data_IF_861730097784
#
_entry.id   IF_861730097784
#
_cell.length_a   1.000
_cell.length_b   1.000
_cell.length_c   1.000
_cell.angle_alpha   90.00
_cell.angle_beta   90.00
_cell.angle_gamma   90.00
#
_symmetry.space_group_name_H-M   'P 1'
#
loop_
_entity.id
_entity.type
_entity.pdbx_description
1 polymer ?
#
# COMPACT_ATOMS: atom_id res chain seq x y z
N UNK A 1 8.33 -0.73 -11.49
CA UNK A 1 6.71 -0.62 -11.36
C UNK A 1 6.25 -2.33 -10.60
N UNK A 2 5.34 -1.80 -9.39
CA UNK A 2 4.51 -3.28 -8.73
C UNK A 2 3.76 -3.15 -8.91
N UNK A 3 2.95 -3.87 -8.69
CA UNK A 3 1.41 -4.37 -7.81
C UNK A 3 1.15 -4.86 -7.13
N UNK A 4 0.23 -4.58 -5.99
CA UNK A 4 -0.59 -5.32 -4.76
C UNK A 4 -1.63 -5.36 -4.81
N UNK A 5 -2.46 -6.10 -3.88
CA UNK A 5 -3.96 -6.22 -3.78
C UNK A 5 -4.28 -5.25 -2.21
N UNK A 6 -5.05 -4.64 -2.56
CA UNK A 6 -6.11 -3.37 -1.50
C UNK A 6 -7.16 -4.19 -0.79
N UNK A 7 -7.75 -4.64 -0.03
CA UNK A 7 -9.02 -4.63 0.81
C UNK A 7 -9.58 -3.45 1.66
N UNK A 8 -10.49 -2.36 1.10
CA UNK A 8 -10.39 -1.37 1.65
C UNK A 8 -12.21 -0.60 2.02
N UNK A 9 -12.42 -0.15 2.72
CA UNK A 9 -13.76 0.62 2.13
C UNK A 9 -13.51 2.01 2.34
N UNK A 10 -14.33 2.74 1.59
CA UNK A 10 -14.41 4.04 0.93
C UNK A 10 -16.36 4.40 1.55
N UNK A 11 -16.52 6.14 1.85
CA UNK A 11 -17.64 6.34 2.01
C UNK A 11 -17.58 7.85 1.25
N UNK A 12 -18.82 7.70 0.43
CA UNK A 12 -18.68 8.86 -0.37
C UNK A 12 -20.14 10.00 0.71
N UNK A 13 -19.78 11.00 1.27
CA UNK A 13 -20.99 11.60 1.83
C UNK A 13 -21.32 12.69 1.18
N UNK A 14 -22.19 13.31 0.99
CA UNK A 14 -22.56 14.53 0.54
C UNK A 14 -23.22 15.73 1.24
N UNK A 15 -22.76 16.79 1.34
CA UNK A 15 -23.70 17.89 2.07
C UNK A 15 -24.86 18.09 1.61
N UNK A 16 -25.02 18.18 -0.01
CA UNK A 16 -26.50 17.64 -0.51
C UNK A 16 -27.23 16.82 -0.41
N UNK A 17 -28.52 16.89 0.27
CA UNK A 17 -29.50 15.98 0.75
C UNK A 17 -30.22 15.45 -0.73
N UNK A 18 -30.15 14.54 -1.38
CA UNK A 18 -30.79 13.78 -2.44
C UNK A 18 -29.32 13.67 -3.81
N UNK A 19 -28.42 14.00 -3.13
CA UNK A 19 -27.43 13.74 -4.34
C UNK A 19 -27.20 12.15 -4.39
N UNK A 20 -27.17 11.65 -3.61
CA UNK A 20 -27.24 9.98 -3.95
C UNK A 20 -28.29 9.10 -3.96
N UNK A 21 -29.50 9.54 -3.89
CA UNK A 21 -30.92 8.76 -4.61
C UNK A 21 -30.62 7.95 -5.86
N UNK A 22 -30.04 8.54 -6.16
CA UNK A 22 -29.65 7.25 -8.22
C UNK A 22 -28.63 7.05 -8.17
N UNK A 23 -27.74 6.38 -6.55
CA UNK A 23 -26.41 6.16 -6.50
C UNK A 23 -25.16 7.12 -6.13
N UNK A 24 -24.35 7.00 -5.35
CA UNK A 24 -23.17 8.01 -5.55
C UNK A 24 -22.67 8.17 -7.00
N UNK A 25 -21.75 9.53 -7.33
CA UNK A 25 -21.19 9.66 -8.06
C UNK A 25 -20.00 8.30 -8.44
N UNK A 26 -19.71 7.65 -9.58
CA UNK A 26 -19.04 7.03 -10.13
C UNK A 26 -17.82 7.33 -9.83
N UNK A 27 -17.02 6.72 -9.35
CA UNK A 27 -15.12 6.63 -9.36
C UNK A 27 -14.67 6.03 -9.89
N UNK A 28 -14.16 6.50 -10.30
CA UNK A 28 -12.36 4.98 -10.89
C UNK A 28 -11.67 5.39 -9.92
N UNK A 29 -10.80 4.16 -9.84
CA UNK A 29 -9.48 3.98 -8.89
C UNK A 29 -8.42 4.25 -10.54
N UNK A 30 -7.46 5.40 -10.62
CA UNK A 30 -6.64 5.56 -11.62
C UNK A 30 -5.70 4.98 -11.36
N UNK A 31 -5.02 3.80 -10.71
CA UNK A 31 -3.80 2.97 -11.06
C UNK A 31 -4.50 1.59 -10.23
N UNK A 32 -6.01 1.36 -10.53
CA UNK A 32 -6.60 0.23 -10.18
C UNK A 32 -6.42 -0.84 -11.19
N UNK A 33 -7.45 -2.00 -10.80
CA UNK A 33 -7.11 -3.52 -11.89
C UNK A 33 -7.83 -4.16 -11.14
N UNK A 34 -8.98 -4.54 -11.75
CA UNK A 34 -9.68 -5.83 -11.60
C UNK A 34 -10.50 -5.79 -10.43
N UNK A 35 -10.90 -4.26 -10.13
CA UNK A 35 -11.54 -3.53 -8.88
C UNK A 35 -13.08 -4.56 -8.77
N UNK A 36 -13.19 -4.91 -7.88
CA UNK A 36 -14.51 -5.98 -7.15
C UNK A 36 -15.10 -4.80 -5.88
N UNK A 37 -16.72 -4.06 -6.27
CA UNK A 37 -17.38 -3.23 -5.44
C UNK A 37 -18.82 -4.12 -4.91
N UNK A 38 -19.04 -3.95 -3.25
CA UNK A 38 -19.51 -4.59 -2.82
C UNK A 38 -20.62 -3.42 -2.29
N UNK A 39 -21.40 -3.05 -2.54
CA UNK A 39 -22.45 -1.59 -1.54
C UNK A 39 -22.93 -2.58 -0.18
N UNK A 40 -22.68 -1.91 0.75
CA UNK A 40 -22.95 -2.79 1.98
C UNK A 40 -24.27 -1.35 2.63
N UNK A 41 -23.88 0.01 2.58
CA UNK A 41 -24.77 1.16 3.01
C UNK A 41 -25.04 2.11 2.24
N UNK A 42 -26.35 2.45 1.83
CA UNK A 42 -26.85 3.41 1.06
C UNK A 42 -27.84 4.32 1.72
N UNK A 43 -27.69 5.69 1.81
CA UNK A 43 -28.68 6.36 2.47
C UNK A 43 -28.43 7.73 1.70
N UNK A 44 -29.69 8.67 1.75
CA UNK A 44 -29.62 9.79 1.37
C UNK A 44 -28.72 10.76 0.87
N UNK A 45 -27.58 10.38 1.54
CA UNK A 45 -26.61 11.47 1.57
C UNK A 45 -25.06 10.52 1.93
N UNK A 46 -24.86 9.48 2.45
CA UNK A 46 -24.01 8.66 2.80
C UNK A 46 -24.13 7.23 1.43
N UNK A 47 -22.78 6.80 1.16
CA UNK A 47 -22.68 5.66 0.06
C UNK A 47 -21.89 5.02 0.81
N UNK A 48 -21.53 4.05 1.46
CA UNK A 48 -19.85 2.92 1.92
C UNK A 48 -20.21 2.00 1.00
N UNK A 49 -19.12 1.61 0.58
CA UNK A 49 -18.63 0.40 -0.29
C UNK A 49 -17.13 0.07 -0.44
N UNK A 50 -17.46 -1.09 -0.15
CA UNK A 50 -16.15 -2.35 0.00
C UNK A 50 -15.57 -2.39 -1.20
N UNK A 51 -13.72 -1.83 -1.56
CA UNK A 51 -13.48 -2.21 -2.68
C UNK A 51 -12.25 -3.64 -2.71
N UNK A 52 -12.40 -3.84 -3.58
CA UNK A 52 -11.00 -5.33 -3.51
C UNK A 52 -10.77 -5.50 -4.53
N UNK A 53 -9.12 -5.05 -4.41
CA UNK A 53 -8.36 -4.44 -5.86
C UNK A 53 -7.30 -4.62 -6.10
N UNK A 54 -6.98 -4.62 -7.43
CA UNK A 54 -5.20 -4.77 -7.65
C UNK A 54 -4.73 -3.55 -8.22
N UNK A 55 -3.68 -2.85 -7.37
CA UNK A 55 -3.21 -1.82 -7.67
C UNK A 55 -1.96 -1.37 -8.27
N UNK A 56 -1.22 -0.61 -8.65
CA UNK A 56 -0.32 -0.57 -9.43
C UNK A 56 0.51 0.58 -8.86
N UNK A 57 1.61 0.50 -8.11
CA UNK A 57 2.84 1.51 -7.63
C UNK A 57 4.42 1.66 -8.18
N UNK A 58 4.57 2.48 -8.25
CA UNK A 58 5.77 2.29 -8.22
C UNK A 58 6.78 1.76 -6.96
N UNK A 59 8.02 1.29 -7.37
CA UNK A 59 8.43 0.20 -5.87
C UNK A 59 10.27 0.73 -6.38
N UNK A 60 10.25 1.19 -5.28
CA UNK A 60 11.70 0.91 -5.50
C UNK A 60 12.59 0.22 -4.63
N UNK A 61 13.64 -0.42 -4.56
CA UNK A 61 14.02 -1.98 -4.26
C UNK A 61 15.62 -1.29 -4.06
N UNK A 62 15.98 -0.54 -4.63
CA UNK A 62 17.38 0.28 -4.17
C UNK A 62 18.04 -0.36 -3.08
N UNK A 63 17.59 0.17 -1.79
CA UNK A 63 17.57 0.27 -0.73
C UNK A 63 17.63 -1.34 0.22
N UNK A 64 17.80 -2.35 -1.16
CA UNK A 64 17.22 -3.62 -0.18
C UNK A 64 18.52 -4.28 0.55
N UNK A 65 18.03 -4.99 1.60
CA UNK A 65 17.00 -4.91 2.08
C UNK A 65 16.14 -4.59 3.13
N UNK A 66 16.45 -2.96 3.46
CA UNK A 66 15.66 -2.50 4.04
C UNK A 66 15.01 -1.15 3.28
N UNK A 67 14.64 -1.54 2.48
CA UNK A 67 13.65 -0.52 1.52
C UNK A 67 12.16 -0.34 1.80
N UNK A 68 11.74 1.09 1.41
CA UNK A 68 10.61 1.21 2.28
C UNK A 68 10.09 1.85 0.84
N UNK A 69 8.17 0.95 0.88
CA UNK A 69 7.45 1.27 -0.30
C UNK A 69 6.60 1.96 -0.07
N UNK A 70 5.96 2.69 -1.04
CA UNK A 70 4.85 3.37 -0.95
C UNK A 70 3.87 2.87 -1.79
N UNK A 71 3.03 2.64 -1.15
CA UNK A 71 1.33 1.91 -1.88
C UNK A 71 0.74 3.16 -2.18
N UNK A 72 0.04 3.51 -3.65
CA UNK A 72 -0.60 4.53 -3.49
C UNK A 72 -1.80 4.15 -4.16
N UNK A 73 -3.46 4.85 -3.90
CA UNK A 73 -4.58 4.34 -4.16
C UNK A 73 -4.62 6.01 -4.69
N UNK A 74 -4.85 6.21 -5.88
CA UNK A 74 -5.98 7.44 -6.55
C UNK A 74 -6.94 7.35 -7.06
N UNK A 75 -7.57 8.28 -6.89
CA UNK A 75 -9.12 7.97 -6.87
C UNK A 75 -9.54 9.35 -7.74
N UNK A 76 -10.36 8.91 -8.42
CA UNK A 76 -11.28 10.72 -9.39
C UNK A 76 -12.82 9.94 -9.57
N UNK A 77 -13.55 11.36 -9.30
CA UNK A 77 -15.01 11.11 -10.06
C UNK A 77 -14.82 10.86 -11.90
N UNK A 78 -16.02 9.74 -12.25
CA UNK A 78 -15.66 9.53 -13.40
C UNK A 78 -16.28 10.98 -14.23
N UNK A 79 -16.21 10.57 -15.55
CA UNK A 79 -16.73 11.27 -16.22
C UNK A 79 -18.80 11.33 -16.20
N UNK A 80 -19.09 12.57 -16.05
CA UNK A 80 -19.26 13.71 -16.36
C UNK A 80 -18.72 14.63 -15.50
N UNK A 81 -18.12 13.91 -13.99
CA UNK A 81 -18.41 14.73 -12.76
C UNK A 81 -16.71 15.74 -12.49
N UNK A 82 -16.75 16.48 -13.11
CA UNK A 82 -15.55 17.39 -12.93
C UNK A 82 -15.56 18.68 -11.84
N UNK A 83 -14.54 19.15 -11.74
CA UNK A 83 -14.58 19.92 -10.37
C UNK A 83 -15.66 21.27 -9.77
N UNK A 84 -16.65 21.23 -10.93
CA UNK A 84 -17.40 21.98 -10.54
C UNK A 84 -18.65 20.90 -10.28
N UNK A 85 -18.87 20.08 -10.51
CA UNK A 85 -19.60 18.71 -10.21
C UNK A 85 -19.31 18.63 -8.84
N UNK A 86 -17.84 18.22 -8.72
CA UNK A 86 -17.54 17.00 -7.62
C UNK A 86 -16.21 17.75 -6.68
N UNK A 87 -15.96 17.75 -5.40
CA UNK A 87 -14.53 18.09 -5.27
C UNK A 87 -14.50 17.03 -3.99
N UNK A 88 -13.63 16.30 -3.80
CA UNK A 88 -13.59 15.40 -2.51
C UNK A 88 -12.92 16.03 -1.54
N UNK A 89 -12.84 15.66 -0.14
CA UNK A 89 -12.44 16.23 1.17
C UNK A 89 -11.72 15.22 2.18
N UNK A 90 -11.12 15.19 2.47
CA UNK A 90 -10.76 14.16 3.66
C UNK A 90 -11.07 14.33 4.79
N UNK A 91 -11.84 13.37 4.95
CA UNK A 91 -12.68 12.71 6.35
C UNK A 91 -11.72 12.53 7.39
N UNK A 92 -11.23 13.38 8.51
CA UNK A 92 -10.54 13.12 9.72
C UNK A 92 -10.64 11.51 10.28
N UNK A 93 -12.00 10.69 9.76
CA UNK A 93 -11.86 9.16 10.20
C UNK A 93 -11.22 8.24 9.03
N UNK A 94 -10.66 8.99 8.24
CA UNK A 94 -9.86 7.98 7.40
C UNK A 94 -8.83 7.83 8.16
N UNK A 95 -8.06 6.47 7.94
CA UNK A 95 -7.18 5.48 8.66
C UNK A 95 -6.86 4.85 7.95
N UNK A 96 -6.25 3.68 8.68
CA UNK A 96 -5.99 2.11 8.31
C UNK A 96 -6.26 1.30 9.68
N UNK A 97 -6.90 0.28 9.84
CA UNK A 97 -7.53 -0.56 10.57
C UNK A 97 -6.36 -1.03 11.03
N UNK A 98 -6.43 -1.13 12.37
CA UNK A 98 -5.15 -1.40 13.40
C UNK A 98 -4.94 -2.93 13.33
N UNK A 99 -6.18 -3.70 12.81
CA UNK A 99 -5.48 -5.32 12.52
C UNK A 99 -5.10 -5.45 10.98
N UNK A 100 -4.72 -4.52 10.29
CA UNK A 100 -4.28 -4.43 8.99
C UNK A 100 -2.40 -4.64 8.79
N UNK A 101 -2.19 -5.97 8.69
CA UNK A 101 -0.79 -6.74 9.12
C UNK A 101 -0.66 -7.02 7.66
N UNK A 102 0.56 -6.49 7.38
CA UNK A 102 1.50 -7.27 5.94
C UNK A 102 2.43 -8.03 6.99
N UNK A 103 2.81 -9.85 6.23
CA UNK A 103 3.53 -10.10 7.01
C UNK A 103 5.29 -9.97 6.63
N UNK A 104 6.08 -9.48 7.55
CA UNK A 104 7.79 -9.23 7.44
C UNK A 104 7.61 -7.53 6.99
N UNK A 105 6.30 -6.61 7.49
CA UNK A 105 6.40 -5.74 7.11
C UNK A 105 5.58 -4.86 8.09
N UNK A 106 6.27 -3.49 8.34
CA UNK A 106 5.54 -2.39 9.08
C UNK A 106 5.10 -1.98 8.12
N UNK A 107 3.40 -1.40 8.51
CA UNK A 107 2.54 -0.40 7.99
C UNK A 107 2.70 0.71 8.81
N UNK A 108 2.94 2.43 7.90
CA UNK A 108 3.02 3.53 8.98
C UNK A 108 1.57 3.72 8.72
N UNK A 109 1.24 4.76 9.50
CA UNK A 109 -0.23 5.96 9.41
C UNK A 109 -0.35 6.26 7.80
N UNK A 110 -1.63 6.25 6.99
CA UNK A 110 -1.81 6.63 6.03
C UNK A 110 -1.47 8.35 5.89
N UNK A 111 -1.05 8.73 4.50
CA UNK A 111 -1.41 10.12 4.36
C UNK A 111 -2.18 10.16 3.29
N UNK A 112 -3.17 11.26 3.24
CA UNK A 112 -4.21 11.57 2.56
C UNK A 112 -4.40 12.79 1.89
N UNK A 113 -4.38 13.21 0.71
CA UNK A 113 -4.26 14.14 -0.02
C UNK A 113 -5.69 14.56 -1.27
N UNK A 114 -5.81 15.34 -1.25
CA UNK A 114 -6.82 16.10 -2.36
C UNK A 114 -6.21 17.08 -2.91
N UNK A 115 -6.28 16.75 -4.40
CA UNK A 115 -5.79 18.11 -5.45
C UNK A 115 -6.50 18.05 -6.73
N UNK A 116 -6.38 18.77 -7.71
CA UNK A 116 -7.23 18.81 -8.79
C UNK A 116 -5.96 18.31 -9.82
N UNK A 117 -6.29 17.55 -10.74
CA UNK A 117 -5.87 17.10 -11.82
C UNK A 117 -6.36 17.54 -13.26
N UNK A 118 -5.06 18.31 -13.78
CA UNK A 118 -5.64 18.85 -15.23
C UNK A 118 -5.22 17.81 -16.39
N UNK A 119 -6.23 17.27 -17.12
CA UNK A 119 -5.76 16.65 -18.42
C UNK A 119 -5.80 17.47 -19.64
N UNK A 120 -4.97 16.76 -20.77
CA UNK A 120 -4.78 17.74 -22.04
C UNK A 120 -5.81 18.29 -22.84
N UNK A 121 -7.44 17.65 -22.73
CA UNK A 121 -8.26 18.50 -22.80
C UNK A 121 -9.37 19.75 -22.43
N UNK A 122 -8.03 19.71 -21.25
CA UNK A 122 -8.50 20.86 -20.34
C UNK A 122 -9.70 20.93 -19.26
N UNK A 123 -10.15 19.37 -18.74
CA UNK A 123 -10.76 19.09 -18.39
C UNK A 123 -10.18 19.04 -16.47
N UNK A 124 -10.79 19.29 -15.93
CA UNK A 124 -10.36 19.20 -14.26
C UNK A 124 -11.14 18.13 -13.44
N UNK A 125 -10.41 17.75 -12.86
CA UNK A 125 -11.00 16.57 -11.90
C UNK A 125 -10.07 16.21 -10.37
N UNK A 126 -11.55 16.40 -9.84
CA UNK A 126 -10.58 16.48 -8.27
C UNK A 126 -9.82 14.75 -8.05
N UNK A 127 -9.00 15.11 -7.68
CA UNK A 127 -8.15 13.95 -7.10
C UNK A 127 -7.77 13.50 -5.78
N UNK A 128 -8.14 12.62 -5.16
CA UNK A 128 -8.33 12.04 -4.04
C UNK A 128 -7.10 11.30 -3.95
N UNK A 129 -6.25 11.14 -2.97
CA UNK A 129 -4.57 10.20 -3.11
C UNK A 129 -4.61 9.47 -1.67
N UNK A 130 -4.56 8.17 -1.44
CA UNK A 130 -3.91 7.89 0.06
C UNK A 130 -2.93 7.07 -0.49
N UNK A 131 -1.62 7.38 0.32
CA UNK A 131 -0.34 6.93 0.33
C UNK A 131 0.10 6.10 1.78
N UNK A 132 -0.03 4.88 1.42
CA UNK A 132 0.79 4.12 2.80
C UNK A 132 2.08 3.69 2.52
N UNK A 133 2.97 3.97 3.72
CA UNK A 133 4.01 3.30 3.65
C UNK A 133 4.27 2.23 4.48
N UNK A 134 5.09 1.18 3.74
CA UNK A 134 5.11 -0.12 3.86
C UNK A 134 6.86 -0.31 3.89
N UNK A 135 7.61 -0.33 5.35
CA UNK A 135 8.82 -0.90 5.31
C UNK A 135 9.23 -2.25 5.94
N UNK A 136 10.60 -2.93 5.31
CA UNK A 136 10.76 -4.15 5.82
C UNK A 136 11.38 -4.08 8.09
N UNK A 137 10.91 -5.05 8.21
CA UNK A 137 11.27 -5.24 9.90
C UNK A 137 12.84 -5.36 9.81
N UNK A 138 12.92 -4.97 10.42
CA UNK A 138 15.01 -5.10 11.12
C UNK A 138 15.20 -6.10 11.13
N UNK A 139 14.67 -6.45 11.94
CA UNK A 139 14.75 -7.98 13.08
C UNK A 139 14.44 -9.42 12.12
N UNK A 140 13.43 -9.16 11.37
CA UNK A 140 12.76 -10.28 10.48
C UNK A 140 13.92 -10.30 9.25
N UNK A 141 14.62 -9.28 8.77
CA UNK A 141 15.22 -8.90 7.61
C UNK A 141 16.48 -9.46 8.20
N UNK A 142 17.00 -9.14 9.29
CA UNK A 142 18.63 -9.21 9.56
C UNK A 142 18.59 -11.21 10.17
N UNK A 143 17.59 -11.30 10.91
CA UNK A 143 17.62 -12.91 11.16
C UNK A 143 17.33 -13.96 9.98
N UNK A 144 16.75 -13.28 9.05
CA UNK A 144 16.81 -13.81 7.72
C UNK A 144 17.73 -13.87 6.97
N UNK A 145 18.14 -13.25 6.44
CA UNK A 145 19.15 -12.57 5.18
C UNK A 145 20.56 -12.68 5.59
N UNK A 146 20.88 -11.50 6.90
CA UNK A 146 22.21 -11.50 7.31
C UNK A 146 22.63 -11.79 7.84
N UNK A 147 22.16 -12.93 8.98
CA UNK A 147 22.46 -13.77 10.09
C UNK A 147 22.94 -14.74 9.18
N UNK A 148 21.96 -15.22 8.58
CA UNK A 148 22.61 -16.90 7.35
C UNK A 148 24.03 -16.33 6.84
N UNK A 149 24.22 -15.32 6.52
CA UNK A 149 25.91 -15.37 6.05
C UNK A 149 27.07 -15.23 6.92
N UNK A 150 26.36 -14.13 7.98
CA UNK A 150 27.47 -13.76 8.91
C UNK A 150 28.12 -15.80 9.66
N UNK A 151 26.49 -16.05 9.88
CA UNK A 151 27.52 -17.77 10.24
C UNK A 151 28.54 -18.22 9.23
N UNK A 152 27.92 -18.44 7.69
CA UNK A 152 29.16 -18.84 6.85
C UNK A 152 30.12 -18.15 7.05
N UNK A 153 30.65 -16.80 6.99
CA UNK A 153 31.59 -16.01 7.08
C UNK A 153 32.31 -16.21 8.23
N UNK A 154 31.66 -17.04 9.45
CA UNK A 154 31.95 -16.84 10.82
C UNK A 154 32.96 -18.23 10.62
N UNK A 155 31.98 -19.57 10.25
CA UNK A 155 32.47 -20.97 9.88
C UNK A 155 33.62 -20.57 9.01
N UNK A 156 33.49 -20.13 8.02
CA UNK A 156 35.13 -19.97 7.21
C UNK A 156 36.37 -19.26 7.75
N UNK A 157 36.10 -18.29 8.05
CA UNK A 157 37.40 -17.74 8.96
C UNK A 157 37.58 -18.99 10.14
N UNK A 158 36.69 -19.44 10.92
CA UNK A 158 37.17 -20.85 11.71
C UNK A 158 37.80 -21.48 11.11
N UNK A 159 37.60 -21.95 9.55
CA UNK A 159 38.21 -23.17 9.26
C UNK A 159 39.52 -22.80 8.88
N UNK A 160 39.83 -21.17 8.63
CA UNK A 160 41.21 -21.10 8.47
C UNK A 160 42.02 -20.58 9.62
N UNK A 161 41.54 -20.81 10.64
CA UNK A 161 42.47 -20.66 12.27
C UNK A 161 42.72 -21.61 12.09
N UNK A 162 42.12 -23.54 11.31
CA UNK A 162 42.59 -24.67 11.86
C UNK A 162 43.80 -24.76 11.52
N UNK A 163 45.16 -25.32 12.30
CA UNK A 163 46.24 -25.54 11.88
C UNK A 163 46.24 -26.99 10.81
N UNK A 164 47.11 -26.97 9.97
CA UNK A 164 47.30 -28.01 8.84
C UNK A 164 47.61 -29.37 9.86
N UNK A 165 48.24 -29.37 11.15
CA UNK A 165 48.15 -30.87 11.91
C UNK A 165 47.04 -31.10 12.53
N UNK A 166 46.03 -30.04 12.60
CA UNK A 166 44.81 -30.82 12.72
C UNK A 166 44.12 -31.73 12.99
N UNK A 167 44.17 -33.46 12.86
CA UNK A 167 43.56 -34.24 12.73
C UNK A 167 42.23 -34.42 13.04
N UNK A 168 41.39 -34.37 11.69
CA UNK A 168 39.78 -33.85 12.11
C UNK A 168 39.31 -35.08 12.33
N UNK A 169 39.97 -36.63 11.71
CA UNK A 169 39.22 -37.94 12.01
C UNK A 169 39.30 -38.33 13.38
N UNK A 170 40.26 -37.99 14.38
CA UNK A 170 40.62 -38.06 15.88
C UNK A 170 39.31 -37.07 16.53
N UNK A 171 38.66 -36.30 16.43
CA UNK A 171 37.65 -35.73 16.74
C UNK A 171 36.37 -35.98 16.53
N UNK A 172 36.30 -37.32 15.66
CA UNK A 172 34.89 -37.99 15.03
C UNK A 172 34.59 -39.30 15.48
N UNK A 173 35.74 -39.54 16.55
CA UNK A 173 35.21 -41.19 17.34
C UNK A 173 35.36 -41.21 18.45
#
# INVERSE_FOLDING_TARGET
>A
VGSYELDFWYSIFSEEKDLIIDGPPPVDFMNGRDETFSSEYLASNISEQRVRGVFVSEMDFRDFPFEKILLKVDLEPMTPYDTDHVVFRIDPASGIDSSATVPGWSVSEPTFSVGTKIYGNGEEYSRYSATYTIERSFIGTFLKIIFPVLIVLAISFLAYLIPEHFDVSAALT
#
